data_IF_712719432199
#
_entry.id   IF_712719432199
#
_cell.length_a   1.000
_cell.length_b   1.000
_cell.length_c   1.000
_cell.angle_alpha   90.00
_cell.angle_beta   90.00
_cell.angle_gamma   90.00
#
_symmetry.space_group_name_H-M   'P 1'
#
loop_
_entity.id
_entity.type
_entity.pdbx_description
1 polymer ?
#
# COMPACT_ATOMS: atom_id res chain seq x y z
N UNK A 1 -20.36 -32.89 50.54
CA UNK A 1 -20.80 -32.18 50.40
C UNK A 1 -20.20 -31.01 50.18
N UNK A 2 -19.10 -30.97 50.00
CA UNK A 2 -17.86 -29.75 49.99
C UNK A 2 -17.88 -29.36 48.06
N UNK A 3 -18.47 -28.88 47.96
CA UNK A 3 -18.29 -28.21 46.49
C UNK A 3 -17.09 -26.86 47.24
N UNK A 4 -15.97 -27.23 46.39
CA UNK A 4 -15.29 -26.01 47.11
C UNK A 4 -15.19 -24.10 46.29
N UNK A 5 -15.25 -23.84 47.37
CA UNK A 5 -15.30 -22.50 46.76
C UNK A 5 -14.74 -21.97 45.12
N UNK A 6 -14.20 -22.39 45.27
CA UNK A 6 -12.70 -22.76 44.09
C UNK A 6 -13.65 -22.80 42.54
N UNK A 7 -14.26 -24.13 42.90
CA UNK A 7 -14.82 -24.31 41.85
C UNK A 7 -16.14 -23.88 41.46
N UNK A 8 -16.55 -23.79 42.33
CA UNK A 8 -18.01 -22.65 42.21
C UNK A 8 -17.63 -21.65 41.73
N UNK A 9 -16.67 -20.48 42.13
CA UNK A 9 -15.59 -19.54 41.52
C UNK A 9 -15.39 -19.80 40.06
N UNK A 10 -15.15 -20.86 39.83
CA UNK A 10 -14.37 -21.18 38.41
C UNK A 10 -15.37 -21.78 37.32
N UNK A 11 -16.72 -22.23 37.81
CA UNK A 11 -17.91 -22.59 37.35
C UNK A 11 -18.18 -21.55 36.78
N UNK A 12 -18.94 -20.00 38.00
CA UNK A 12 -19.83 -19.15 38.17
C UNK A 12 -19.09 -18.04 37.39
N UNK A 13 -17.55 -17.69 37.15
CA UNK A 13 -16.80 -16.41 37.09
C UNK A 13 -17.19 -15.13 37.96
N UNK A 14 -16.51 -14.26 37.53
CA UNK A 14 -16.40 -12.79 38.25
C UNK A 14 -18.07 -12.10 38.84
N UNK A 15 -18.45 -12.27 37.66
CA UNK A 15 -19.88 -11.81 37.57
C UNK A 15 -21.15 -12.80 37.17
N UNK A 16 -20.91 -13.95 37.97
CA UNK A 16 -21.96 -14.98 38.11
C UNK A 16 -22.60 -15.53 36.25
N UNK A 17 -21.66 -15.01 35.54
CA UNK A 17 -21.63 -15.40 34.04
C UNK A 17 -20.30 -16.24 33.92
N UNK A 18 -20.94 -17.90 33.63
CA UNK A 18 -20.20 -18.86 34.09
C UNK A 18 -18.97 -18.79 32.91
N UNK A 19 -18.09 -19.48 32.86
CA UNK A 19 -17.01 -19.12 32.42
C UNK A 19 -17.12 -19.30 30.66
N UNK A 20 -17.89 -20.45 30.22
CA UNK A 20 -18.18 -20.43 28.56
C UNK A 20 -18.79 -19.17 28.37
N UNK A 21 -19.70 -17.77 29.53
CA UNK A 21 -19.67 -17.44 28.89
C UNK A 21 -19.45 -16.09 28.33
N UNK A 22 -18.26 -16.00 29.12
CA UNK A 22 -17.12 -14.72 29.30
C UNK A 22 -16.09 -15.46 28.23
N UNK A 23 -16.19 -16.23 27.64
CA UNK A 23 -14.71 -16.39 26.94
C UNK A 23 -15.57 -16.48 25.38
N UNK A 24 -17.26 -16.29 25.17
CA UNK A 24 -17.96 -16.26 24.40
C UNK A 24 -18.01 -14.90 24.22
N UNK A 25 -17.91 -13.86 24.90
CA UNK A 25 -17.91 -12.31 25.37
C UNK A 25 -17.02 -11.74 24.72
N UNK A 26 -15.34 -11.97 25.47
CA UNK A 26 -14.18 -11.75 25.31
C UNK A 26 -13.89 -12.25 23.51
N UNK A 27 -14.57 -13.07 22.82
CA UNK A 27 -14.23 -13.73 21.57
C UNK A 27 -14.88 -12.65 20.84
N UNK A 28 -16.18 -12.66 21.00
CA UNK A 28 -16.97 -11.52 20.37
C UNK A 28 -16.60 -9.85 20.37
N UNK A 29 -15.98 -9.36 21.24
CA UNK A 29 -15.62 -8.17 21.81
C UNK A 29 -14.42 -8.02 20.96
N UNK A 30 -13.55 -9.38 20.81
CA UNK A 30 -11.74 -9.50 20.54
C UNK A 30 -12.69 -9.10 18.93
N UNK A 31 -13.31 -10.06 17.90
CA UNK A 31 -13.66 -10.28 16.97
C UNK A 31 -14.02 -8.43 16.21
N UNK A 32 -15.06 -8.21 17.03
CA UNK A 32 -15.47 -6.52 16.92
C UNK A 32 -14.74 -5.88 16.20
N UNK A 33 -13.92 -5.89 17.35
CA UNK A 33 -12.34 -4.53 17.60
C UNK A 33 -11.66 -5.03 16.29
N UNK A 34 -11.47 -6.49 16.38
CA UNK A 34 -10.28 -6.43 15.13
C UNK A 34 -11.17 -6.02 13.50
N UNK A 35 -12.23 -6.64 13.37
CA UNK A 35 -13.03 -6.13 12.45
C UNK A 35 -13.50 -4.60 12.26
N UNK A 36 -13.89 -3.88 13.17
CA UNK A 36 -14.03 -2.11 13.46
C UNK A 36 -12.39 -1.70 12.79
N UNK A 37 -11.55 -2.32 13.72
CA UNK A 37 -9.89 -1.84 13.08
C UNK A 37 -9.61 -1.93 11.45
N UNK A 38 -10.08 -3.32 10.82
CA UNK A 38 -9.81 -3.19 9.23
C UNK A 38 -10.92 -2.26 8.83
N UNK A 39 -12.24 -2.41 8.48
CA UNK A 39 -12.95 -1.21 8.36
C UNK A 39 -12.30 0.21 8.50
N UNK A 40 -11.95 0.40 9.43
CA UNK A 40 -11.54 1.76 9.71
C UNK A 40 -10.12 2.08 9.16
N UNK A 41 -9.24 1.10 8.84
CA UNK A 41 -7.90 1.51 7.78
C UNK A 41 -8.48 1.11 6.39
N UNK A 42 -9.38 0.27 5.89
CA UNK A 42 -9.92 0.18 4.51
C UNK A 42 -10.34 1.78 4.45
N UNK A 43 -11.54 2.61 5.09
CA UNK A 43 -11.77 3.42 5.18
C UNK A 43 -11.28 4.97 5.05
N UNK A 44 -10.32 4.56 5.95
CA UNK A 44 -8.53 5.47 5.69
C UNK A 44 -8.37 5.33 4.51
N UNK A 45 -7.75 4.47 3.87
CA UNK A 45 -6.93 4.30 2.52
C UNK A 45 -8.30 4.74 1.23
N UNK A 46 -9.37 4.76 1.79
CA UNK A 46 -10.19 5.05 0.65
C UNK A 46 -10.30 6.66 0.16
N UNK A 47 -9.62 7.19 0.91
CA UNK A 47 -10.00 8.88 0.63
C UNK A 47 -8.79 9.09 -0.18
N UNK A 48 -7.87 8.23 -0.46
CA UNK A 48 -6.64 8.02 -1.58
C UNK A 48 -6.78 7.70 -2.41
N UNK A 49 -8.55 6.48 -2.70
CA UNK A 49 -7.56 5.99 -4.15
C UNK A 49 -9.26 6.22 -4.88
N UNK A 50 -9.87 6.72 -6.07
CA UNK A 50 -11.03 6.82 -6.78
C UNK A 50 -11.43 5.69 -6.94
N UNK A 51 -12.58 5.57 -6.22
CA UNK A 51 -13.46 3.96 -6.20
C UNK A 51 -13.70 3.82 -8.20
N UNK A 52 -13.72 2.79 -8.72
CA UNK A 52 -13.91 2.18 -10.40
C UNK A 52 -15.39 1.79 -10.04
N UNK A 53 -16.63 2.21 -10.66
CA UNK A 53 -17.74 2.19 -10.92
C UNK A 53 -18.56 1.04 -10.15
N UNK A 54 -19.68 1.41 -9.90
CA UNK A 54 -21.10 0.57 -9.09
C UNK A 54 -21.45 -0.89 -9.15
N UNK A 55 -20.62 -1.04 -10.77
CA UNK A 55 -21.04 -2.57 -11.05
C UNK A 55 -20.43 -3.51 -10.66
N UNK A 56 -18.79 -3.03 -10.04
CA UNK A 56 -17.59 -4.15 -9.57
C UNK A 56 -18.60 -4.43 -8.04
N UNK A 57 -19.04 -3.23 -7.24
CA UNK A 57 -19.69 -3.52 -5.58
C UNK A 57 -20.34 -4.89 -6.06
N UNK A 58 -21.46 -4.62 -7.13
CA UNK A 58 -22.64 -5.95 -6.89
C UNK A 58 -21.65 -7.08 -7.81
N UNK A 59 -20.75 -7.07 -8.32
CA UNK A 59 -20.17 -8.19 -8.04
C UNK A 59 -19.76 -9.24 -6.95
N UNK A 60 -19.00 -8.30 -6.51
CA UNK A 60 -17.91 -8.45 -5.17
C UNK A 60 -19.02 -8.85 -4.16
N UNK A 61 -19.99 -8.33 -3.89
CA UNK A 61 -21.34 -8.47 -2.77
C UNK A 61 -21.86 -10.28 -3.45
N UNK A 62 -21.93 -10.21 -4.81
CA UNK A 62 -22.88 -11.40 -5.15
C UNK A 62 -21.89 -12.60 -4.46
N UNK A 63 -20.19 -12.85 -5.00
CA UNK A 63 -19.53 -13.80 -4.78
C UNK A 63 -19.33 -14.16 -3.32
N UNK A 64 -19.11 -13.07 -2.65
CA UNK A 64 -19.41 -13.22 -0.97
C UNK A 64 -21.03 -14.10 -0.66
N UNK A 65 -21.98 -13.62 -1.12
CA UNK A 65 -23.30 -14.10 -0.30
C UNK A 65 -23.41 -15.49 -0.23
N UNK A 66 -22.57 -16.12 -1.91
CA UNK A 66 -22.65 -17.18 -2.37
C UNK A 66 -21.80 -18.24 -1.59
N UNK A 67 -20.77 -17.86 -1.26
CA UNK A 67 -19.90 -18.29 -0.36
C UNK A 67 -19.98 -18.98 1.00
N UNK A 68 -21.16 -18.10 1.54
CA UNK A 68 -22.14 -18.16 2.92
C UNK A 68 -22.95 -19.06 3.23
N UNK A 69 -23.60 -19.45 2.03
CA UNK A 69 -24.86 -20.61 1.96
C UNK A 69 -24.14 -22.15 1.56
N UNK A 70 -22.50 -22.05 0.91
CA UNK A 70 -22.07 -23.40 1.49
C UNK A 70 -21.23 -23.98 2.10
N UNK A 71 -21.16 -23.20 3.79
CA UNK A 71 -20.85 -23.45 4.88
C UNK A 71 -21.68 -23.71 5.98
N UNK A 72 -22.79 -24.52 5.92
CA UNK A 72 -23.56 -24.89 6.87
C UNK A 72 -23.59 -26.41 7.05
N UNK A 73 -23.20 -27.23 6.33
CA UNK A 73 -23.21 -28.70 6.55
C UNK A 73 -22.01 -29.77 6.10
N UNK A 74 -21.25 -29.57 7.09
CA UNK A 74 -19.96 -30.69 7.16
C UNK A 74 -18.56 -29.91 7.93
N UNK A 75 -18.78 -30.06 8.87
CA UNK A 75 -17.31 -29.76 10.02
C UNK A 75 -16.46 -30.08 10.00
N UNK A 76 -15.14 -29.93 10.33
CA UNK A 76 -13.74 -29.82 10.81
C UNK A 76 -12.53 -30.43 9.25
N UNK A 77 -13.41 -30.55 8.22
CA UNK A 77 -12.55 -30.54 7.22
C UNK A 77 -11.86 -29.23 6.46
N UNK A 78 -13.18 -28.91 6.02
CA UNK A 78 -13.17 -27.53 5.39
C UNK A 78 -12.31 -26.53 6.37
N UNK A 79 -12.32 -26.36 7.27
CA UNK A 79 -11.67 -25.41 8.28
C UNK A 79 -10.38 -25.39 8.33
N UNK A 80 -9.55 -26.43 8.17
CA UNK A 80 -8.39 -26.01 7.99
C UNK A 80 -7.58 -26.05 6.29
N UNK A 81 -8.82 -26.50 5.36
CA UNK A 81 -8.59 -26.30 4.39
C UNK A 81 -8.47 -24.42 3.82
N UNK A 82 -9.84 -23.95 4.17
CA UNK A 82 -10.21 -22.60 4.39
C UNK A 82 -8.98 -22.09 4.82
N UNK A 83 -8.57 -22.60 6.22
CA UNK A 83 -7.73 -21.43 6.55
C UNK A 83 -6.29 -21.17 5.85
N UNK A 84 -5.75 -22.55 5.20
CA UNK A 84 -4.66 -22.47 4.59
C UNK A 84 -4.86 -21.72 3.13
N UNK A 85 -5.90 -21.52 2.56
CA UNK A 85 -6.28 -21.12 1.25
C UNK A 85 -6.65 -19.33 1.57
N UNK A 86 -7.36 -18.95 2.68
CA UNK A 86 -7.69 -17.69 3.39
C UNK A 86 -5.81 -17.08 3.29
N UNK A 87 -5.40 -17.76 4.17
CA UNK A 87 -3.65 -17.49 4.47
C UNK A 87 -2.94 -17.32 3.15
N UNK A 88 -2.85 -18.17 1.88
CA UNK A 88 -2.38 -18.04 0.66
C UNK A 88 -3.62 -16.55 0.10
N UNK A 89 -4.38 -16.51 0.04
CA UNK A 89 -5.11 -15.24 -0.72
C UNK A 89 -4.34 -14.10 0.52
N UNK A 90 -4.25 -14.14 1.59
CA UNK A 90 -3.73 -12.70 2.32
C UNK A 90 -2.51 -12.05 1.52
N UNK A 91 -1.42 -13.63 1.76
CA UNK A 91 0.04 -13.30 0.93
C UNK A 91 -0.31 -12.47 -0.28
N UNK A 92 -0.95 -12.77 -1.41
CA UNK A 92 -1.20 -12.37 -2.53
C UNK A 92 -2.11 -10.85 -2.89
N UNK A 93 -2.67 -10.65 -1.55
CA UNK A 93 -2.83 -9.34 -1.73
C UNK A 93 -2.41 -8.71 -0.74
N UNK A 94 -1.14 -8.83 0.12
CA UNK A 94 0.21 -7.86 0.46
C UNK A 94 1.15 -7.98 -0.73
N UNK A 95 1.56 -8.32 -1.45
CA UNK A 95 2.29 -8.22 -3.35
C UNK A 95 2.04 -7.25 -3.86
N UNK A 96 0.11 -6.95 -3.66
CA UNK A 96 -0.34 -6.28 -5.01
C UNK A 96 -0.10 -4.54 -4.38
N UNK A 97 -0.44 -4.58 -3.01
CA UNK A 97 -0.20 -3.36 -2.35
C UNK A 97 1.30 -1.86 -3.21
N UNK A 98 2.05 -2.94 -2.68
CA UNK A 98 3.78 -2.09 -3.03
C UNK A 98 3.25 -2.04 -4.53
N UNK A 99 3.25 -2.83 -5.41
CA UNK A 99 3.44 -2.49 -6.91
C UNK A 99 2.28 -1.25 -7.36
N UNK A 100 1.54 -1.48 -7.04
CA UNK A 100 0.13 0.01 -7.08
C UNK A 100 1.07 1.28 -7.26
N UNK A 101 1.62 1.41 -5.91
CA UNK A 101 2.05 2.95 -6.24
C UNK A 101 3.18 2.93 -6.76
N UNK A 102 3.60 2.08 -7.27
CA UNK A 102 4.71 1.90 -7.90
C UNK A 102 4.67 2.46 -9.44
N UNK A 103 3.57 2.03 -10.01
CA UNK A 103 2.69 2.38 -11.39
C UNK A 103 2.34 3.20 -11.30
N UNK A 104 1.48 4.02 -10.15
CA UNK A 104 1.15 5.37 -9.86
C UNK A 104 2.12 6.65 -9.90
N UNK A 105 2.97 6.20 -9.74
CA UNK A 105 4.49 7.08 -9.68
C UNK A 105 4.96 7.26 -10.94
N UNK A 106 5.54 6.06 -11.74
CA UNK A 106 6.06 6.11 -13.16
C UNK A 106 4.84 6.43 -14.02
N UNK A 107 3.60 6.41 -14.24
CA UNK A 107 2.77 6.78 -14.61
C UNK A 107 2.01 8.47 -14.60
N UNK A 108 3.06 8.65 -14.12
CA UNK A 108 3.21 10.74 -13.51
C UNK A 108 4.43 11.13 -14.63
N UNK A 109 5.19 10.36 -14.53
CA UNK A 109 6.45 10.22 -15.77
C UNK A 109 6.20 10.18 -16.92
N UNK A 110 5.82 9.12 -17.12
CA UNK A 110 5.50 8.63 -18.23
C UNK A 110 4.24 9.23 -19.25
N UNK A 111 4.54 10.01 -19.86
CA UNK A 111 3.96 10.76 -21.30
C UNK A 111 3.28 10.10 -21.90
N UNK A 112 3.65 9.67 -22.62
CA UNK A 112 3.73 8.99 -23.82
C UNK A 112 2.20 7.34 -23.71
N UNK A 113 2.52 6.78 -22.23
CA UNK A 113 1.82 5.78 -21.69
C UNK A 113 2.53 4.21 -22.11
N UNK A 114 3.80 4.07 -22.26
CA UNK A 114 4.66 2.75 -22.53
C UNK A 114 4.38 1.83 -21.43
N UNK A 115 4.88 2.45 -20.43
CA UNK A 115 4.63 1.74 -19.13
C UNK A 115 6.33 1.49 -18.37
N UNK A 116 7.12 2.65 -19.24
CA UNK A 116 8.47 3.09 -19.30
C UNK A 116 8.97 4.68 -19.46
N UNK A 117 10.01 4.72 -18.86
CA UNK A 117 10.09 6.30 -18.57
C UNK A 117 11.35 6.31 -19.22
N UNK A 118 11.59 7.19 -20.33
CA UNK A 118 12.70 7.34 -21.36
C UNK A 118 13.63 8.12 -20.72
N UNK A 119 14.69 8.52 -20.99
CA UNK A 119 15.69 9.13 -20.71
C UNK A 119 15.27 10.84 -21.05
N UNK A 120 14.46 11.18 -22.15
CA UNK A 120 13.50 12.38 -22.12
C UNK A 120 12.80 12.91 -21.58
N UNK A 121 11.96 12.55 -20.85
CA UNK A 121 11.04 12.27 -20.20
C UNK A 121 11.55 12.21 -18.48
N UNK A 122 12.51 11.62 -18.39
CA UNK A 122 13.34 11.07 -17.18
C UNK A 122 13.34 13.01 -17.03
N UNK A 123 14.59 13.43 -18.05
CA UNK A 123 14.99 14.78 -17.56
C UNK A 123 13.93 15.56 -17.53
N UNK A 124 12.67 15.92 -18.70
CA UNK A 124 11.58 16.76 -18.39
C UNK A 124 11.20 16.97 -16.80
N UNK A 125 10.84 15.56 -16.27
CA UNK A 125 10.09 15.77 -15.05
C UNK A 125 11.07 15.98 -14.03
N UNK A 126 12.58 15.71 -13.98
CA UNK A 126 13.36 16.23 -12.99
C UNK A 126 13.50 17.65 -13.07
N UNK A 127 13.75 18.53 -14.76
CA UNK A 127 13.96 19.91 -14.95
C UNK A 127 12.79 20.33 -14.13
N UNK A 128 11.95 20.08 -14.02
CA UNK A 128 10.40 20.70 -13.63
C UNK A 128 10.26 21.64 -12.53
N UNK A 129 11.26 21.32 -11.22
CA UNK A 129 11.84 22.03 -10.18
C UNK A 129 12.66 22.56 -9.94
N UNK A 130 13.90 22.72 -11.19
CA UNK A 130 14.50 23.69 -11.55
C UNK A 130 13.68 24.94 -12.21
N UNK A 131 13.16 24.60 -13.20
CA UNK A 131 12.37 25.63 -14.12
C UNK A 131 11.01 26.48 -12.84
N UNK A 132 10.60 25.85 -11.98
CA UNK A 132 9.85 26.41 -11.10
C UNK A 132 10.69 27.49 -10.14
N UNK A 133 12.02 27.04 -9.89
CA UNK A 133 12.78 28.27 -8.91
C UNK A 133 13.58 29.25 -10.26
N UNK A 134 14.19 28.91 -11.27
CA UNK A 134 14.31 29.93 -12.44
C UNK A 134 13.07 31.03 -12.61
N UNK A 135 13.36 32.07 -11.70
CA UNK A 135 12.48 32.73 -12.04
C UNK A 135 12.40 33.91 -12.90
N UNK A 136 13.81 33.75 -13.59
CA UNK A 136 14.26 35.27 -14.36
C UNK A 136 14.42 34.19 -15.80
N UNK A 137 14.58 33.21 -15.76
CA UNK A 137 14.16 31.90 -16.79
C UNK A 137 15.73 32.02 -17.66
N UNK A 138 16.60 32.21 -16.72
CA UNK A 138 17.90 33.10 -17.34
C UNK A 138 18.96 31.68 -17.85
N UNK A 139 18.21 30.34 -17.14
CA UNK A 139 19.12 29.34 -16.84
C UNK A 139 19.95 28.43 -16.04
N UNK A 140 20.19 29.67 -14.72
CA UNK A 140 20.83 29.42 -13.85
C UNK A 140 20.14 29.77 -12.50
N UNK A 141 20.17 28.38 -11.21
CA UNK A 141 19.84 29.27 -10.01
C UNK A 141 20.74 29.79 -9.58
N UNK A 142 20.55 31.21 -8.98
CA UNK A 142 20.93 31.72 -8.06
C UNK A 142 21.18 32.79 -7.17
N UNK A 143 22.14 32.76 -5.90
CA UNK A 143 21.41 33.74 -5.06
C UNK A 143 20.16 33.59 -4.13
N UNK A 144 19.00 34.29 -4.24
CA UNK A 144 18.23 34.19 -3.98
C UNK A 144 17.46 33.18 -4.34
N UNK A 145 17.39 32.33 -5.59
CA UNK A 145 16.33 31.12 -6.33
C UNK A 145 17.11 30.29 -5.43
N UNK A 146 18.21 29.57 -4.69
CA UNK A 146 18.54 28.91 -4.16
C UNK A 146 18.23 28.53 -2.98
N UNK A 147 17.61 27.18 -2.80
CA UNK A 147 17.16 26.81 -0.75
C UNK A 147 18.03 27.03 -0.61
N UNK A 148 19.29 27.12 -0.51
CA UNK A 148 20.28 27.95 0.20
C UNK A 148 20.81 28.97 -0.25
N UNK A 149 20.85 30.37 0.28
CA UNK A 149 21.05 31.74 0.22
C UNK A 149 22.81 31.88 -0.48
N UNK A 150 23.49 30.77 -0.15
CA UNK A 150 24.85 31.03 -0.35
C UNK A 150 25.22 29.23 -0.93
N UNK A 151 24.37 28.43 -1.79
CA UNK A 151 24.99 27.68 -2.79
C UNK A 151 26.03 28.36 -3.73
N UNK A 152 27.07 27.50 -4.55
CA UNK A 152 26.91 27.72 -5.63
C UNK A 152 26.30 27.76 -7.09
N UNK A 153 26.28 28.56 -8.08
CA UNK A 153 25.36 28.56 -9.05
C UNK A 153 25.46 26.97 -9.62
N UNK A 154 23.96 26.74 -9.93
CA UNK A 154 24.00 25.59 -10.48
C UNK A 154 23.12 25.89 -11.99
N UNK A 155 23.69 25.55 -12.79
CA UNK A 155 23.56 25.64 -14.24
C UNK A 155 22.87 24.77 -14.90
N UNK A 156 21.53 25.08 -15.60
CA UNK A 156 20.49 24.20 -16.25
C UNK A 156 21.75 22.58 -16.89
N UNK A 157 22.50 23.41 -17.76
CA UNK A 157 23.41 22.17 -18.32
C UNK A 157 24.21 21.36 -17.26
N UNK A 158 24.66 21.51 -16.52
CA UNK A 158 25.22 21.29 -15.27
C UNK A 158 24.39 19.71 -14.33
N UNK A 159 23.27 20.64 -14.30
CA UNK A 159 21.93 19.75 -13.72
C UNK A 159 21.27 18.61 -14.53
N UNK A 160 21.77 18.99 -15.60
CA UNK A 160 20.83 18.06 -16.89
C UNK A 160 22.31 16.86 -17.16
N UNK A 161 23.62 17.00 -17.27
CA UNK A 161 24.32 16.24 -16.98
C UNK A 161 24.44 15.43 -15.66
N UNK A 162 24.16 16.38 -14.77
CA UNK A 162 24.55 14.98 -13.60
C UNK A 162 22.96 13.91 -13.48
N UNK A 163 21.73 14.60 -14.08
CA UNK A 163 20.48 13.79 -14.23
C UNK A 163 20.98 13.11 -15.19
N UNK A 164 21.56 12.81 -16.74
CA UNK A 164 21.84 12.05 -17.51
C UNK A 164 22.53 10.91 -16.91
N UNK A 165 23.92 11.24 -15.97
CA UNK A 165 24.43 10.48 -15.41
C UNK A 165 23.98 9.10 -14.38
N UNK A 166 22.61 9.81 -13.19
CA UNK A 166 22.37 9.60 -12.31
C UNK A 166 20.97 8.47 -13.10
N UNK A 167 20.60 8.86 -14.52
CA UNK A 167 20.07 8.11 -14.90
C UNK A 167 20.60 6.83 -15.65
N UNK A 168 21.52 7.23 -15.93
CA UNK A 168 22.84 5.70 -16.45
C UNK A 168 22.99 4.82 -15.33
N UNK A 169 23.20 5.16 -14.12
CA UNK A 169 23.40 4.39 -13.10
C UNK A 169 22.44 3.76 -12.53
N UNK A 170 20.39 4.00 -12.83
CA UNK A 170 19.52 3.67 -12.54
C UNK A 170 19.13 2.48 -13.95
N UNK A 171 19.56 3.29 -14.75
CA UNK A 171 19.35 1.76 -15.97
C UNK A 171 20.69 0.41 -16.13
N UNK A 172 19.93 -0.45 -14.74
CA UNK A 172 20.55 -1.94 -15.04
C UNK A 172 20.91 -2.54 -16.12
N UNK A 173 20.35 -2.27 -17.13
CA UNK A 173 20.12 -3.08 -18.17
C UNK A 173 20.62 -2.89 -19.15
N UNK A 174 20.74 -1.80 -19.39
CA UNK A 174 21.28 -0.55 -20.55
C UNK A 174 20.02 -0.43 -21.52
N UNK A 175 19.14 -0.88 -21.60
CA UNK A 175 18.24 -0.65 -22.89
C UNK A 175 17.70 0.54 -23.10
N UNK A 176 18.09 2.09 -22.36
CA UNK A 176 17.83 3.33 -22.14
C UNK A 176 16.24 4.03 -21.71
N UNK A 177 15.86 2.86 -21.24
CA UNK A 177 14.73 2.96 -20.59
C UNK A 177 14.54 2.75 -19.09
N UNK A 178 14.00 3.34 -18.19
CA UNK A 178 14.15 3.09 -16.42
C UNK A 178 12.75 2.34 -16.44
N UNK A 179 12.47 0.83 -16.22
CA UNK A 179 10.67 -0.06 -15.70
C UNK A 179 10.73 0.44 -13.98
N UNK A 180 9.78 0.19 -13.85
CA UNK A 180 9.21 0.11 -12.30
C UNK A 180 10.29 -0.13 -11.47
N UNK A 181 11.09 -1.46 -11.61
CA UNK A 181 12.18 -2.08 -10.87
C UNK A 181 12.58 -1.08 -10.46
N UNK A 182 13.94 -0.70 -11.42
CA UNK A 182 14.79 0.14 -11.97
C UNK A 182 14.62 1.25 -11.29
N UNK A 183 13.42 2.38 -11.56
CA UNK A 183 13.42 3.29 -10.45
C UNK A 183 13.03 3.15 -8.78
N UNK A 184 12.71 2.00 -8.38
CA UNK A 184 13.11 1.96 -7.14
C UNK A 184 13.99 1.17 -6.19
N UNK A 185 14.98 0.71 -7.78
CA UNK A 185 16.47 0.36 -6.87
C UNK A 185 16.92 1.05 -6.15
N UNK A 186 17.71 1.19 -5.27
CA UNK A 186 18.45 1.72 -4.47
C UNK A 186 19.92 2.07 -5.30
N UNK A 187 20.46 3.50 -5.66
CA UNK A 187 21.52 3.67 -6.30
C UNK A 187 22.46 2.89 -5.73
N UNK A 188 23.61 2.48 -7.10
CA UNK A 188 24.42 1.42 -6.67
C UNK A 188 25.85 2.13 -6.76
#
# INVERSE_FOLDING_TARGET
>A
MLSDPIIDFLASGIAGLGVWSMLVVLLVVTHRTFFAVILYLHRRQAHRIAVPNADTLKALLSHCFQAFVCARRSSDLILRGVLIVCSACVAVFVAQAQVQDSQAYLQRMDTDGDGRVSGDEYLVWMSYAFDQRDLDHDGVLQGDELPARRGKPITRAAHRATLIERFVLQDANGDGYLSACELLAPPR
#
